data_IF_912626794983
#
_entry.id   IF_912626794983
#
_cell.length_a   1.000
_cell.length_b   1.000
_cell.length_c   1.000
_cell.angle_alpha   90.00
_cell.angle_beta   90.00
_cell.angle_gamma   90.00
#
_symmetry.space_group_name_H-M   'P 1'
#
loop_
_entity.id
_entity.type
_entity.pdbx_description
1 polymer ?
#
# COMPACT_ATOMS: atom_id res chain seq x y z
N UNK A 1 83.67 13.69 26.26
CA UNK A 1 82.43 14.07 25.71
C UNK A 1 81.84 13.89 24.46
N UNK A 2 80.33 13.05 24.64
CA UNK A 2 79.90 12.81 23.34
C UNK A 2 78.25 12.54 23.87
N UNK A 3 77.46 13.82 23.93
CA UNK A 3 76.09 13.30 23.87
C UNK A 3 75.59 14.28 22.53
N UNK A 4 76.14 14.54 22.07
CA UNK A 4 74.77 15.39 20.40
C UNK A 4 74.99 14.70 19.34
N UNK A 5 75.85 12.90 19.33
CA UNK A 5 75.59 12.54 18.30
C UNK A 5 74.17 11.00 18.35
N UNK A 6 73.09 10.88 19.57
CA UNK A 6 71.76 10.77 19.77
C UNK A 6 70.36 11.07 19.19
N UNK A 7 70.79 12.32 19.17
CA UNK A 7 69.50 13.30 18.84
C UNK A 7 68.84 13.60 17.02
N UNK A 8 70.28 13.03 16.47
CA UNK A 8 70.33 12.88 14.76
C UNK A 8 69.42 11.56 14.31
N UNK A 9 69.50 10.25 15.12
CA UNK A 9 69.06 9.44 15.19
C UNK A 9 67.64 8.79 15.20
N UNK A 10 66.43 10.30 16.06
CA UNK A 10 65.32 9.80 16.74
C UNK A 10 65.03 10.60 15.44
N UNK A 11 65.27 11.31 14.74
CA UNK A 11 64.24 12.53 13.70
C UNK A 11 63.98 11.81 12.24
N UNK A 12 64.28 10.68 11.99
CA UNK A 12 63.96 10.19 10.67
C UNK A 12 63.54 8.89 10.21
N UNK A 13 62.42 8.61 11.15
CA UNK A 13 61.46 7.71 11.38
C UNK A 13 59.68 8.12 11.42
N UNK A 14 60.05 8.70 11.65
CA UNK A 14 58.43 9.65 11.15
C UNK A 14 58.16 9.85 9.83
N UNK A 15 57.62 9.21 9.13
CA UNK A 15 57.08 8.67 7.97
C UNK A 15 55.89 9.50 7.96
N UNK A 16 55.19 10.56 7.70
CA UNK A 16 53.84 10.74 7.82
C UNK A 16 52.96 10.06 7.39
N UNK A 17 51.95 8.98 8.49
CA UNK A 17 51.51 7.96 8.37
C UNK A 17 50.24 8.51 7.40
N UNK A 18 50.29 8.72 5.92
CA UNK A 18 49.14 9.27 5.83
C UNK A 18 47.79 9.10 5.89
N UNK A 19 47.49 9.40 7.03
CA UNK A 19 45.95 9.59 7.07
C UNK A 19 45.22 9.59 6.07
N UNK A 20 44.86 8.52 5.20
CA UNK A 20 43.87 7.95 4.40
C UNK A 20 42.66 7.93 5.66
N UNK A 21 41.47 8.53 5.48
CA UNK A 21 40.50 8.36 6.19
C UNK A 21 39.83 7.10 5.59
N UNK A 22 39.30 6.61 6.57
CA UNK A 22 38.51 5.01 6.46
C UNK A 22 37.59 5.28 5.36
N UNK A 23 38.21 4.67 4.22
CA UNK A 23 36.77 4.43 3.34
C UNK A 23 35.66 4.06 3.72
N UNK A 24 34.46 4.74 3.82
CA UNK A 24 33.55 4.59 4.58
C UNK A 24 33.24 3.37 3.42
N UNK A 25 32.77 1.93 4.16
CA UNK A 25 32.41 1.30 3.45
C UNK A 25 30.92 1.16 2.66
N UNK A 26 30.95 1.05 1.33
CA UNK A 26 29.65 1.24 0.60
C UNK A 26 28.90 1.03 1.42
N UNK A 27 27.31 1.27 2.24
CA UNK A 27 26.68 1.27 2.86
C UNK A 27 25.85 0.21 2.13
N UNK A 28 25.94 -1.57 1.87
CA UNK A 28 24.87 -2.25 0.64
C UNK A 28 23.90 -1.92 0.70
N UNK A 29 23.18 -1.02 -0.07
CA UNK A 29 21.64 -0.43 -0.11
C UNK A 29 20.84 -1.63 0.12
N UNK A 30 20.03 -1.81 0.74
CA UNK A 30 19.16 -3.27 1.30
C UNK A 30 18.29 -3.60 0.79
N UNK A 31 18.60 -2.89 -0.95
CA UNK A 31 16.86 -3.08 -1.72
C UNK A 31 15.78 -2.89 -1.55
N UNK A 32 14.73 -3.27 -1.86
CA UNK A 32 13.59 -3.58 -1.80
C UNK A 32 12.83 -3.99 -0.81
N UNK A 33 11.69 -3.45 -0.37
CA UNK A 33 10.58 -4.37 0.21
C UNK A 33 10.52 -5.12 -0.57
N UNK A 34 10.06 -6.80 0.05
CA UNK A 34 9.22 -7.58 -0.88
C UNK A 34 7.90 -7.60 -0.82
N UNK A 35 7.03 -7.77 -1.82
CA UNK A 35 5.87 -8.32 -1.95
C UNK A 35 5.12 -9.58 -1.38
N UNK A 36 4.27 -10.43 -0.80
CA UNK A 36 4.25 -11.66 -0.50
C UNK A 36 3.11 -11.78 -1.24
N UNK A 37 2.63 -13.22 -1.54
CA UNK A 37 1.41 -13.34 -1.51
C UNK A 37 0.41 -13.32 -0.52
N UNK A 38 -0.77 -13.37 -0.67
CA UNK A 38 -1.82 -13.41 0.41
C UNK A 38 -1.37 -14.63 1.78
N UNK A 39 -1.23 -15.59 1.20
CA UNK A 39 -1.30 -16.95 1.74
C UNK A 39 0.17 -16.40 2.62
N UNK A 40 0.95 -16.19 2.06
CA UNK A 40 2.56 -16.01 2.88
C UNK A 40 2.29 -14.52 3.64
N UNK A 41 1.18 -13.47 3.53
CA UNK A 41 0.85 -12.42 4.21
C UNK A 41 0.30 -12.81 5.51
N UNK A 42 -0.39 -14.02 5.01
CA UNK A 42 -1.43 -14.11 6.39
C UNK A 42 -0.55 -14.97 7.23
N UNK A 43 0.32 -15.98 7.15
CA UNK A 43 1.17 -16.89 7.10
C UNK A 43 2.67 -15.80 8.37
N UNK A 44 3.33 -15.12 7.72
CA UNK A 44 3.76 -13.81 8.20
C UNK A 44 2.83 -12.92 9.18
N UNK A 45 1.49 -12.35 8.94
CA UNK A 45 0.95 -12.06 10.16
C UNK A 45 0.75 -12.81 11.69
N UNK A 46 0.18 -13.85 11.39
CA UNK A 46 0.13 -14.91 12.28
C UNK A 46 1.42 -15.07 13.11
N UNK A 47 2.41 -15.27 12.52
CA UNK A 47 3.54 -15.75 12.99
C UNK A 47 3.93 -14.44 13.93
N UNK A 48 3.76 -12.90 13.44
CA UNK A 48 3.82 -11.57 14.09
C UNK A 48 2.73 -12.05 15.19
N UNK A 49 1.55 -12.44 15.38
CA UNK A 49 0.83 -12.35 16.30
C UNK A 49 1.14 -13.69 17.68
N UNK A 50 1.61 -14.53 16.95
CA UNK A 50 2.33 -15.88 17.70
C UNK A 50 3.81 -15.38 18.56
N UNK A 51 4.10 -14.48 17.87
CA UNK A 51 5.87 -14.48 18.52
C UNK A 51 6.22 -13.11 19.14
N UNK A 52 5.60 -11.98 18.83
CA UNK A 52 5.64 -10.78 19.26
C UNK A 52 4.31 -10.43 19.76
N UNK A 53 2.67 -10.61 19.61
CA UNK A 53 1.91 -10.43 20.43
C UNK A 53 0.55 -9.76 19.64
N UNK A 54 -0.56 -9.10 20.25
CA UNK A 54 -2.26 -8.50 18.95
C UNK A 54 -1.57 -7.35 18.71
N UNK A 55 -0.85 -6.67 19.59
CA UNK A 55 -0.39 -5.14 19.64
C UNK A 55 0.40 -5.06 18.03
N UNK A 56 1.48 -5.61 17.98
CA UNK A 56 2.42 -5.31 16.87
C UNK A 56 1.68 -5.75 15.16
N UNK A 57 0.82 -7.15 15.67
CA UNK A 57 0.13 -7.89 14.65
C UNK A 57 -0.82 -7.14 14.26
N UNK A 58 -1.47 -6.23 14.55
CA UNK A 58 -2.68 -4.94 14.42
C UNK A 58 -2.05 -4.07 13.26
N UNK A 59 -0.91 -3.60 13.98
CA UNK A 59 -0.56 -2.55 12.89
C UNK A 59 0.02 -2.87 11.78
N UNK A 60 1.14 -4.34 11.82
CA UNK A 60 1.39 -4.94 10.73
C UNK A 60 0.35 -5.00 9.81
N UNK A 61 -1.27 -5.28 9.69
CA UNK A 61 -2.50 -5.57 9.16
C UNK A 61 -2.65 -4.50 8.44
N UNK A 62 -2.62 -3.10 9.36
CA UNK A 62 -2.79 -1.85 9.04
C UNK A 62 -2.02 -1.44 7.52
N UNK A 63 -0.90 -1.82 7.52
CA UNK A 63 0.43 -1.88 6.35
C UNK A 63 -0.28 -2.61 5.28
N UNK A 64 -0.64 -3.93 5.49
CA UNK A 64 -0.97 -4.31 4.26
C UNK A 64 -2.72 -4.43 4.12
N UNK A 65 -3.74 -3.91 5.02
CA UNK A 65 -4.80 -4.01 4.74
C UNK A 65 -4.85 -1.90 3.61
N UNK A 66 -4.12 -1.48 4.15
CA UNK A 66 -4.13 0.14 3.82
C UNK A 66 -3.46 1.11 2.75
N UNK A 67 -1.96 -0.24 2.47
CA UNK A 67 -1.37 0.33 2.01
C UNK A 67 -0.40 1.22 2.97
N UNK A 68 -0.24 1.08 3.86
CA UNK A 68 0.54 2.58 4.97
C UNK A 68 1.62 2.17 5.15
N UNK A 69 2.66 3.19 5.38
CA UNK A 69 3.76 3.20 5.98
C UNK A 69 3.94 2.65 7.75
N UNK A 70 4.41 2.12 7.75
CA UNK A 70 4.68 1.65 9.37
C UNK A 70 4.63 2.76 10.38
N UNK A 71 5.09 3.80 9.92
CA UNK A 71 5.12 5.22 10.72
C UNK A 71 3.75 5.90 10.59
N UNK A 72 3.16 5.65 9.54
CA UNK A 72 1.66 6.27 9.46
C UNK A 72 0.54 5.38 10.60
N UNK A 73 1.24 4.07 10.32
CA UNK A 73 0.34 3.00 10.97
C UNK A 73 0.32 3.29 12.45
N UNK A 74 1.63 3.26 12.87
CA UNK A 74 2.07 3.75 14.26
C UNK A 74 1.29 5.31 14.83
N UNK A 75 0.82 6.06 13.46
CA UNK A 75 0.68 7.23 14.27
C UNK A 75 -0.97 7.81 13.98
N UNK A 76 -1.71 6.51 14.08
CA UNK A 76 -3.11 6.67 13.50
C UNK A 76 -3.67 7.45 14.96
N UNK A 77 -4.70 7.81 14.62
CA UNK A 77 -5.57 7.90 15.73
C UNK A 77 -6.94 6.54 15.57
N UNK A 78 -7.66 6.65 16.34
CA UNK A 78 -9.07 6.11 16.99
C UNK A 78 -9.99 6.97 15.91
N UNK A 79 -10.36 8.16 15.95
CA UNK A 79 -10.98 8.93 15.35
C UNK A 79 -10.49 9.59 13.71
N UNK A 80 -9.57 8.50 13.24
CA UNK A 80 -9.22 8.52 11.68
C UNK A 80 -10.02 7.31 10.92
N UNK A 81 -10.05 6.49 11.69
CA UNK A 81 -11.00 4.93 11.48
C UNK A 81 -12.71 5.87 11.02
N UNK A 82 -13.08 6.34 10.08
CA UNK A 82 -14.17 6.88 9.85
C UNK A 82 -15.49 5.81 8.86
N UNK A 83 -15.56 4.52 10.09
CA UNK A 83 -16.41 3.33 9.59
C UNK A 83 -17.64 3.48 9.28
N UNK A 84 -18.54 4.36 9.95
CA UNK A 84 -19.70 4.65 9.57
C UNK A 84 -20.11 5.55 8.75
N UNK A 85 -19.06 6.12 7.96
CA UNK A 85 -19.50 7.37 6.99
C UNK A 85 -19.56 6.40 5.92
N UNK A 86 -20.24 6.94 4.26
CA UNK A 86 -20.81 6.72 3.29
C UNK A 86 -19.99 7.18 2.42
N UNK A 87 -19.10 7.01 1.68
CA UNK A 87 -18.31 5.59 2.09
C UNK A 87 -17.75 5.60 3.26
N UNK A 88 -17.12 4.19 3.80
CA UNK A 88 -16.19 3.93 4.77
C UNK A 88 -15.07 4.15 4.31
N UNK A 89 -14.00 5.34 5.44
CA UNK A 89 -12.81 5.86 4.51
C UNK A 89 -11.52 5.40 6.18
N UNK A 90 -10.45 5.51 5.75
CA UNK A 90 -9.71 5.90 6.98
C UNK A 90 -9.04 7.35 5.91
N UNK A 91 -8.86 8.17 7.52
CA UNK A 91 -8.58 9.45 6.99
C UNK A 91 -6.55 9.69 7.25
N UNK A 92 -6.19 9.52 6.72
CA UNK A 92 -4.87 10.17 7.39
C UNK A 92 -4.20 11.44 7.25
N UNK A 93 -4.10 12.17 8.66
CA UNK A 93 -4.06 13.79 8.52
C UNK A 93 -2.26 14.00 8.12
N UNK A 94 -2.00 15.37 7.94
CA UNK A 94 -0.87 15.47 7.48
C UNK A 94 0.11 16.22 8.79
N UNK A 95 0.40 15.33 9.45
CA UNK A 95 1.21 16.16 10.71
C UNK A 95 2.44 15.70 10.33
N UNK A 96 2.97 16.76 11.09
CA UNK A 96 4.89 16.54 11.30
C UNK A 96 5.24 15.08 11.97
N UNK A 97 6.27 14.31 11.42
CA UNK A 97 6.38 12.63 11.41
C UNK A 97 5.67 12.03 10.66
N UNK A 98 4.20 12.46 9.96
CA UNK A 98 3.23 11.21 10.00
C UNK A 98 3.56 11.84 8.46
N UNK A 99 3.14 13.21 7.95
CA UNK A 99 2.31 13.11 6.41
C UNK A 99 3.13 13.29 5.33
N UNK A 100 4.20 12.06 5.31
CA UNK A 100 4.71 12.10 4.02
C UNK A 100 3.52 11.55 2.59
N UNK A 101 2.70 11.21 3.16
CA UNK A 101 1.28 10.75 2.28
C UNK A 101 0.20 11.12 2.84
N UNK A 102 -0.50 11.91 3.46
CA UNK A 102 -1.53 12.27 4.02
C UNK A 102 -2.60 12.14 2.73
N UNK A 103 -4.06 11.56 2.93
CA UNK A 103 -5.00 11.69 1.98
C UNK A 103 -5.92 10.72 2.83
N UNK A 104 -7.03 10.08 2.39
CA UNK A 104 -8.43 9.36 2.41
C UNK A 104 -8.12 8.27 1.70
N UNK A 105 -8.28 7.07 2.12
CA UNK A 105 -8.43 5.48 1.48
C UNK A 105 -9.44 4.86 1.78
N UNK A 106 -10.03 4.36 0.65
CA UNK A 106 -11.43 3.91 1.01
C UNK A 106 -11.14 2.21 2.01
N UNK A 107 -12.06 2.27 2.51
CA UNK A 107 -12.20 0.88 3.39
C UNK A 107 -13.51 -0.09 2.71
N UNK A 108 -12.72 -1.13 2.75
CA UNK A 108 -14.06 -2.44 2.02
C UNK A 108 -15.04 -3.07 3.15
N UNK A 109 -15.99 -3.21 2.82
CA UNK A 109 -16.88 -3.71 3.81
C UNK A 109 -16.40 -4.72 5.14
N UNK A 110 -15.97 -6.09 3.80
CA UNK A 110 -14.99 -6.70 4.90
C UNK A 110 -14.23 -6.20 6.20
N UNK A 111 -13.17 -5.37 5.39
CA UNK A 111 -12.50 -4.50 6.52
C UNK A 111 -12.94 -3.43 7.59
N UNK A 112 -14.03 -3.35 6.92
CA UNK A 112 -15.19 -2.54 8.23
C UNK A 112 -15.47 -3.31 9.34
N UNK A 113 -15.93 -4.95 9.06
CA UNK A 113 -16.51 -5.41 9.67
C UNK A 113 -15.70 -6.00 10.96
N UNK A 114 -14.08 -6.22 9.82
CA UNK A 114 -12.85 -6.81 10.53
C UNK A 114 -12.62 -5.87 11.74
N UNK A 115 -12.52 -4.33 11.49
CA UNK A 115 -12.10 -3.49 12.33
C UNK A 115 -12.95 -3.56 13.89
N UNK A 116 -14.52 -3.46 13.33
CA UNK A 116 -15.51 -3.11 14.29
C UNK A 116 -15.40 -4.36 15.39
N UNK A 117 -15.35 -5.53 15.01
CA UNK A 117 -14.84 -7.29 15.55
C UNK A 117 -13.40 -6.72 16.58
N UNK A 118 -12.43 -5.58 15.89
CA UNK A 118 -11.33 -5.70 17.31
C UNK A 118 -11.83 -4.28 18.01
N UNK A 119 -12.78 -3.75 17.61
CA UNK A 119 -13.00 -2.33 18.09
C UNK A 119 -13.63 -3.13 19.41
N UNK A 120 -14.30 -4.21 18.99
CA UNK A 120 -15.32 -4.43 20.18
C UNK A 120 -15.12 -5.51 21.35
N UNK A 121 -14.19 -6.40 20.39
CA UNK A 121 -13.56 -7.54 21.23
C UNK A 121 -11.87 -7.57 21.59
N UNK A 122 -11.46 -6.79 20.79
CA UNK A 122 -9.85 -6.65 20.85
C UNK A 122 -9.44 -7.81 19.71
N UNK A 123 -7.76 -7.88 19.93
CA UNK A 123 -7.15 -9.06 19.37
C UNK A 123 -6.42 -9.83 20.44
N UNK A 124 -6.63 -11.05 20.23
CA UNK A 124 -6.48 -12.14 21.21
C UNK A 124 -4.83 -12.70 20.81
N UNK A 125 -3.74 -12.92 21.78
CA UNK A 125 -2.79 -13.96 21.33
C UNK A 125 -2.38 -15.10 22.77
N UNK A 126 -2.22 -15.93 22.43
CA UNK A 126 -1.79 -16.71 23.66
C UNK A 126 -0.22 -17.41 23.09
N UNK A 127 0.58 -17.13 24.06
CA UNK A 127 2.25 -17.49 23.42
C UNK A 127 2.57 -18.19 24.36
N UNK A 128 3.43 -19.06 24.40
CA UNK A 128 4.44 -19.50 25.49
C UNK A 128 5.54 -18.80 25.50
N UNK A 129 5.67 -18.09 26.57
CA UNK A 129 6.87 -17.42 26.98
C UNK A 129 8.20 -17.66 28.07
N UNK A 130 9.02 -18.08 27.68
CA UNK A 130 10.06 -18.51 28.31
C UNK A 130 10.24 -17.91 29.88
N UNK A 131 10.29 -17.79 31.03
CA UNK A 131 10.41 -17.66 32.03
C UNK A 131 11.54 -17.79 32.80
N UNK A 132 12.51 -16.83 32.67
CA UNK A 132 14.52 -17.37 32.88
C UNK A 132 14.42 -18.80 33.74
N UNK A 133 14.41 -19.37 34.66
CA UNK A 133 14.95 -20.46 35.48
C UNK A 133 13.76 -21.25 35.81
N UNK A 134 12.21 -21.10 35.28
CA UNK A 134 11.18 -21.75 36.18
C UNK A 134 10.49 -22.36 35.06
N UNK A 135 10.87 -22.14 33.64
CA UNK A 135 10.20 -22.99 32.33
C UNK A 135 9.47 -22.09 31.08
N UNK A 136 8.65 -22.80 31.10
CA UNK A 136 7.82 -22.47 29.91
C UNK A 136 6.29 -21.82 30.29
N UNK A 137 6.03 -20.91 30.20
CA UNK A 137 4.28 -20.36 30.62
C UNK A 137 3.70 -19.72 29.24
N UNK A 138 2.39 -20.28 29.45
CA UNK A 138 1.47 -19.40 28.29
C UNK A 138 0.60 -18.33 28.99
N UNK A 139 1.19 -17.63 28.04
CA UNK A 139 0.59 -16.01 28.55
C UNK A 139 -0.15 -15.80 27.17
N UNK A 140 -1.70 -14.84 27.98
CA UNK A 140 -2.60 -14.56 26.90
C UNK A 140 -2.57 -12.97 26.79
N UNK A 141 -1.97 -12.50 26.00
CA UNK A 141 -1.91 -11.06 25.82
C UNK A 141 -3.77 -10.47 25.20
N UNK A 142 -4.04 -9.68 25.45
CA UNK A 142 -5.33 -9.24 24.69
C UNK A 142 -4.54 -7.38 24.31
N UNK A 143 -5.00 -7.04 23.36
CA UNK A 143 -4.78 -5.61 22.73
C UNK A 143 -6.43 -4.77 22.39
N UNK A 144 -6.61 -4.04 23.02
CA UNK A 144 -8.10 -2.96 22.59
C UNK A 144 -7.91 -2.08 22.05
N UNK A 145 -8.35 -1.55 21.16
CA UNK A 145 -8.64 -0.98 20.46
C UNK A 145 -8.94 0.59 21.14
N UNK A 146 -8.27 1.60 21.62
CA UNK A 146 -8.53 2.47 22.32
C UNK A 146 -9.99 3.40 21.67
N UNK A 147 -10.83 4.02 22.64
CA UNK A 147 -11.92 4.64 22.68
C UNK A 147 -11.98 5.52 21.73
N UNK A 148 -10.60 6.64 22.22
CA UNK A 148 -10.04 7.97 21.47
C UNK A 148 -8.90 8.04 21.21
N UNK A 149 -8.10 8.72 20.30
CA UNK A 149 -6.78 9.07 21.12
C UNK A 149 -6.01 8.21 19.89
N UNK A 150 -4.82 7.88 20.10
CA UNK A 150 -3.40 7.44 19.23
C UNK A 150 -3.69 5.53 19.64
N UNK A 151 -3.90 4.87 18.49
CA UNK A 151 -4.06 3.36 18.48
C UNK A 151 -2.92 3.10 19.50
N UNK A 152 -1.95 3.31 18.66
CA UNK A 152 -0.68 2.69 19.17
C UNK A 152 -0.05 3.78 20.39
N UNK A 153 -0.61 3.81 21.30
CA UNK A 153 -0.07 4.81 22.15
C UNK A 153 1.66 4.88 23.12
N UNK A 154 2.49 5.64 22.71
CA UNK A 154 4.05 5.22 23.10
C UNK A 154 3.81 5.16 24.47
N UNK A 155 5.51 3.96 25.15
CA UNK A 155 5.45 4.41 26.39
C UNK A 155 5.64 5.92 27.41
N UNK A 156 4.92 5.85 28.08
CA UNK A 156 5.62 7.17 29.04
C UNK A 156 6.98 7.26 29.42
N UNK A 157 7.35 6.05 29.27
CA UNK A 157 8.70 6.13 30.49
C UNK A 157 9.89 5.12 29.81
N UNK A 158 10.71 5.41 29.64
CA UNK A 158 11.73 4.60 29.21
C UNK A 158 13.13 4.97 29.72
N UNK A 159 13.72 3.40 30.40
CA UNK A 159 14.68 3.90 30.70
C UNK A 159 14.65 4.98 32.07
N UNK A 160 13.69 4.82 32.95
CA UNK A 160 13.90 6.20 34.19
C UNK A 160 13.77 7.28 33.36
N UNK A 161 13.17 7.40 31.79
CA UNK A 161 13.05 8.83 31.17
C UNK A 161 12.03 9.12 30.76
N UNK A 162 11.13 10.07 31.07
CA UNK A 162 9.53 10.79 30.18
C UNK A 162 10.43 10.38 28.62
N UNK A 163 9.27 10.03 28.08
CA UNK A 163 9.53 9.96 26.65
C UNK A 163 8.79 11.20 25.83
N UNK A 164 9.17 11.89 24.63
CA UNK A 164 8.29 13.01 24.59
C UNK A 164 7.39 11.85 23.82
N UNK A 165 7.71 11.09 23.13
CA UNK A 165 6.77 10.81 21.90
C UNK A 165 5.48 9.80 22.21
N UNK A 166 4.43 10.10 21.97
CA UNK A 166 3.34 10.15 22.44
C UNK A 166 2.90 8.80 21.91
N UNK A 167 3.50 8.16 20.64
CA UNK A 167 2.75 6.90 19.87
C UNK A 167 4.17 6.52 20.00
N UNK A 168 4.10 4.62 19.50
CA UNK A 168 4.71 3.91 18.84
C UNK A 168 5.69 4.71 17.98
N UNK A 169 7.37 4.18 18.36
CA UNK A 169 8.54 5.05 17.49
C UNK A 169 8.35 3.96 15.99
N UNK A 170 8.44 4.39 15.34
CA UNK A 170 9.27 3.98 13.64
C UNK A 170 10.10 3.15 13.80
N UNK A 171 11.06 3.57 14.47
CA UNK A 171 12.90 2.83 14.88
C UNK A 171 12.05 1.36 15.78
N UNK A 172 11.16 1.31 16.63
CA UNK A 172 10.94 0.25 17.71
C UNK A 172 10.13 -0.71 16.98
N UNK A 173 8.99 -0.32 15.69
CA UNK A 173 8.45 -1.35 14.86
C UNK A 173 9.52 -1.86 14.19
N UNK A 174 10.14 -1.12 13.26
CA UNK A 174 11.58 -1.62 11.94
C UNK A 174 12.53 -2.53 13.06
N UNK A 175 13.01 -2.45 14.51
CA UNK A 175 13.73 -3.26 15.00
C UNK A 175 12.80 -4.73 15.24
N UNK A 176 11.66 -4.48 15.72
CA UNK A 176 10.64 -5.48 16.03
C UNK A 176 10.55 -6.40 14.78
N UNK A 177 10.30 -6.53 13.70
CA UNK A 177 10.15 -6.56 12.33
C UNK A 177 11.31 -7.11 11.88
N UNK A 178 12.50 -6.29 12.30
CA UNK A 178 14.02 -6.96 11.94
C UNK A 178 13.97 -8.59 12.12
N UNK A 179 13.84 -8.24 13.66
CA UNK A 179 14.25 -9.41 14.77
C UNK A 179 13.08 -10.24 14.10
N UNK A 180 11.77 -10.52 14.34
CA UNK A 180 10.93 -11.43 13.78
C UNK A 180 11.25 -12.05 12.50
N UNK A 181 11.45 -11.13 11.20
CA UNK A 181 12.10 -11.37 10.15
C UNK A 181 13.08 -12.63 9.98
N UNK A 182 13.81 -12.61 10.89
CA UNK A 182 15.23 -13.69 10.85
C UNK A 182 14.65 -14.96 11.64
N UNK A 183 13.78 -14.63 12.56
CA UNK A 183 12.92 -15.96 12.99
C UNK A 183 12.31 -16.40 12.26
N UNK A 184 11.56 -16.23 11.20
CA UNK A 184 10.74 -16.62 10.67
C UNK A 184 11.68 -16.92 9.53
N UNK A 185 12.18 -16.50 8.83
CA UNK A 185 13.33 -17.31 8.37
C UNK A 185 13.80 -18.82 8.34
N UNK A 186 14.45 -18.38 10.09
CA UNK A 186 14.53 -20.14 10.84
C UNK A 186 13.31 -20.56 10.78
N UNK A 187 12.11 -20.49 10.87
CA UNK A 187 11.10 -21.19 11.11
C UNK A 187 10.51 -21.73 9.23
N UNK A 188 11.11 -21.33 8.58
CA UNK A 188 10.97 -21.68 7.25
C UNK A 188 11.81 -21.48 5.89
N UNK A 189 12.73 -22.35 6.37
CA UNK A 189 14.43 -22.25 5.70
C UNK A 189 14.07 -22.55 4.23
N UNK A 190 12.84 -23.23 3.79
CA UNK A 190 12.63 -23.22 2.36
C UNK A 190 12.55 -21.87 1.41
N UNK A 191 12.48 -21.24 2.08
CA UNK A 191 12.25 -19.74 1.57
C UNK A 191 12.90 -18.48 2.13
N UNK A 192 14.00 -18.79 3.00
CA UNK A 192 14.79 -18.07 4.06
C UNK A 192 15.56 -16.81 3.18
N UNK A 193 15.41 -16.90 2.04
CA UNK A 193 16.13 -16.14 1.08
C UNK A 193 14.89 -14.82 0.55
N UNK A 194 13.88 -15.43 0.37
CA UNK A 194 12.66 -14.49 0.10
C UNK A 194 12.42 -13.62 1.42
N UNK A 195 12.23 -14.17 2.60
CA UNK A 195 12.29 -13.86 3.99
C UNK A 195 12.90 -13.10 4.65
N UNK A 196 14.56 -13.11 4.01
CA UNK A 196 15.35 -12.13 4.70
C UNK A 196 15.10 -10.23 4.40
N UNK A 197 14.05 -10.24 3.59
CA UNK A 197 13.98 -8.95 2.87
C UNK A 197 12.75 -8.22 3.03
N UNK A 198 12.09 -9.23 4.06
CA UNK A 198 10.60 -8.23 5.21
C UNK A 198 11.00 -7.42 5.97
N UNK A 199 10.07 -6.63 5.46
CA UNK A 199 10.43 -5.30 6.48
C UNK A 199 9.19 -4.40 6.87
N UNK A 200 8.83 -3.39 7.19
CA UNK A 200 8.31 -2.55 7.74
C UNK A 200 7.31 -2.00 6.12
N UNK A 201 8.18 -2.17 5.51
CA UNK A 201 7.38 -1.77 4.58
C UNK A 201 6.91 -2.59 3.56
N UNK A 202 6.72 -3.94 3.87
CA UNK A 202 6.61 -4.98 3.17
C UNK A 202 4.83 -5.24 3.33
N UNK A 203 4.00 -4.96 4.06
CA UNK A 203 2.78 -4.79 3.70
C UNK A 203 2.56 -4.09 2.79
N UNK A 204 2.92 -2.79 2.68
CA UNK A 204 2.68 -1.80 1.80
C UNK A 204 2.80 -2.11 0.35
N UNK A 205 3.97 -3.09 0.43
CA UNK A 205 4.23 -3.38 -1.25
C UNK A 205 3.47 -4.45 -1.56
N UNK A 206 2.52 -5.67 -0.92
CA UNK A 206 2.41 -6.69 -0.78
C UNK A 206 0.51 -6.01 -0.97
N UNK A 207 -0.03 -5.23 -0.59
CA UNK A 207 -0.78 -4.63 -0.87
C UNK A 207 -0.99 -3.88 -2.56
N UNK A 208 0.19 -2.77 -2.68
CA UNK A 208 0.08 -2.62 -3.99
C UNK A 208 -0.14 -3.55 -5.16
N UNK A 209 0.92 -4.82 -4.89
CA UNK A 209 1.13 -5.97 -5.74
C UNK A 209 -0.01 -6.58 -5.99
N UNK A 210 -1.17 -6.97 -5.08
CA UNK A 210 -2.32 -7.32 -5.41
C UNK A 210 -3.49 -6.85 -5.83
N UNK A 211 -3.12 -5.48 -5.45
CA UNK A 211 -4.37 -4.47 -6.37
C UNK A 211 -3.85 -4.11 -7.82
N UNK A 212 -2.39 -4.17 -7.99
CA UNK A 212 -1.90 -4.48 -9.79
C UNK A 212 -2.39 -5.89 -10.24
N UNK A 213 -2.04 -7.08 -9.22
CA UNK A 213 -3.03 -8.37 -9.74
C UNK A 213 -4.37 -8.49 -9.89
N UNK A 214 -4.96 -7.91 -9.11
CA UNK A 214 -6.33 -7.50 -9.38
C UNK A 214 -6.44 -7.14 -10.56
N UNK A 215 -5.73 -6.27 -11.53
CA UNK A 215 -6.38 -5.94 -12.63
C UNK A 215 -6.50 -3.81 -12.25
N UNK A 216 -6.36 -3.33 -11.19
CA UNK A 216 -6.55 -2.47 -10.67
C UNK A 216 -5.62 -1.64 -11.18
N UNK A 217 -6.25 -0.03 -12.15
CA UNK A 217 -5.21 0.56 -12.79
C UNK A 217 -4.23 1.44 -12.20
N UNK A 218 -3.25 1.30 -12.42
CA UNK A 218 -1.67 2.32 -12.19
C UNK A 218 -2.07 3.64 -11.68
N UNK A 219 -2.58 4.16 -11.73
CA UNK A 219 -3.53 5.87 -11.10
C UNK A 219 -4.37 5.60 -10.00
N UNK A 220 -4.84 4.77 -10.10
CA UNK A 220 -5.80 3.53 -8.55
C UNK A 220 -4.69 3.72 -8.04
N UNK A 221 -3.55 2.73 -8.11
CA UNK A 221 -3.56 1.74 -7.05
C UNK A 221 -2.33 2.96 -6.49
N UNK A 222 -1.97 3.91 -7.47
CA UNK A 222 -0.66 5.04 -6.70
C UNK A 222 -1.81 6.17 -5.69
N UNK A 223 -2.97 6.37 -6.62
CA UNK A 223 -3.96 7.39 -5.68
C UNK A 223 -4.17 6.66 -4.24
N UNK A 224 -4.22 5.07 -4.26
CA UNK A 224 -4.69 4.38 -3.15
C UNK A 224 -3.68 4.46 -1.80
N UNK A 225 -2.31 4.08 -2.81
CA UNK A 225 -0.82 3.91 -2.07
C UNK A 225 -0.82 5.94 -1.35
N UNK A 226 -1.31 6.38 -1.92
CA UNK A 226 -0.93 7.81 -1.77
C UNK A 226 0.65 8.90 -2.07
N UNK A 227 0.91 7.56 -3.26
CA UNK A 227 2.06 8.03 -3.84
C UNK A 227 2.11 9.24 -4.60
N UNK A 228 3.13 10.18 -4.41
CA UNK A 228 3.73 11.39 -6.12
C UNK A 228 3.12 10.56 -6.97
N UNK A 229 3.31 11.44 -7.79
CA UNK A 229 2.84 11.28 -9.05
C UNK A 229 5.03 10.86 -9.60
N UNK A 230 5.99 12.06 -9.15
CA UNK A 230 7.11 11.41 -8.85
C UNK A 230 7.59 10.06 -8.31
N UNK A 231 7.32 9.10 -7.76
CA UNK A 231 7.28 7.72 -7.26
C UNK A 231 6.60 6.97 -8.00
N UNK A 232 6.65 7.16 -9.40
CA UNK A 232 5.92 6.23 -10.31
C UNK A 232 6.78 5.24 -10.42
N UNK A 233 8.24 5.05 -10.40
CA UNK A 233 9.20 4.04 -10.40
C UNK A 233 9.19 3.77 -8.99
N UNK A 234 8.91 3.77 -8.06
CA UNK A 234 9.25 3.17 -6.71
C UNK A 234 7.85 2.27 -6.52
N UNK A 235 6.75 3.13 -6.87
CA UNK A 235 5.49 2.11 -7.08
C UNK A 235 5.41 1.24 -7.64
N UNK A 236 5.81 1.26 -8.96
CA UNK A 236 6.13 0.22 -10.22
C UNK A 236 7.64 -1.04 -9.91
N UNK A 237 7.71 -0.76 -8.78
CA UNK A 237 9.12 -1.75 -8.43
C UNK A 237 8.50 -2.40 -7.28
N UNK A 238 6.93 -1.93 -6.81
CA UNK A 238 6.25 -2.66 -5.69
C UNK A 238 5.74 -3.84 -6.27
N UNK A 239 5.08 -3.35 -7.69
CA UNK A 239 4.34 -4.40 -8.75
C UNK A 239 4.87 -5.12 -9.49
N UNK A 240 5.91 -6.06 -8.71
CA UNK A 240 6.32 -6.61 -9.27
C UNK A 240 4.94 -8.16 -9.20
N UNK A 241 4.61 -7.98 -10.91
CA UNK A 241 3.29 -9.41 -10.91
C UNK A 241 4.92 -10.60 -10.92
N UNK A 242 3.51 -11.89 -10.64
CA UNK A 242 4.09 -12.76 -11.24
C UNK A 242 3.29 -13.84 -11.64
N UNK A 243 3.56 -14.70 -13.01
CA UNK A 243 2.44 -15.34 -13.60
C UNK A 243 1.30 -16.29 -12.91
N UNK A 244 1.33 -15.99 -11.50
CA UNK A 244 0.42 -16.70 -10.53
C UNK A 244 -1.05 -15.06 -10.83
N UNK A 245 -0.15 -14.24 -10.31
CA UNK A 245 -0.66 -12.93 -10.49
C UNK A 245 -1.67 -13.17 -11.38
N UNK A 246 -1.25 -13.16 -12.59
CA UNK A 246 -1.55 -12.80 -14.19
C UNK A 246 -2.49 -13.70 -14.57
N UNK A 247 -2.36 -15.55 -13.98
CA UNK A 247 -3.47 -16.24 -13.70
C UNK A 247 -4.64 -15.68 -13.08
N UNK A 248 -4.68 -15.86 -11.90
CA UNK A 248 -5.88 -15.19 -11.15
C UNK A 248 -6.78 -14.10 -11.85
N UNK A 249 -5.79 -12.94 -12.31
CA UNK A 249 -7.02 -11.82 -12.92
C UNK A 249 -7.26 -12.63 -13.99
N UNK A 250 -6.89 -12.92 -15.23
CA UNK A 250 -7.41 -14.25 -16.49
C UNK A 250 -8.33 -14.83 -15.75
N UNK A 251 -8.68 -15.58 -14.64
CA UNK A 251 -9.66 -16.42 -13.94
C UNK A 251 -10.65 -15.82 -13.38
N UNK A 252 -10.43 -14.47 -12.77
CA UNK A 252 -11.69 -13.59 -12.44
C UNK A 252 -12.12 -13.07 -13.45
N UNK A 253 -11.71 -12.13 -14.60
CA UNK A 253 -12.05 -11.71 -15.74
C UNK A 253 -12.99 -12.94 -16.88
N UNK A 254 -11.99 -13.93 -16.79
CA UNK A 254 -13.64 -15.11 -17.30
C UNK A 254 -14.49 -15.26 -16.44
N UNK A 255 -14.20 -15.92 -15.19
CA UNK A 255 -15.64 -15.52 -14.58
C UNK A 255 -16.55 -14.27 -14.92
N UNK A 256 -16.27 -13.38 -14.72
CA UNK A 256 -17.00 -12.15 -15.21
C UNK A 256 -17.90 -11.69 -16.57
N UNK A 257 -16.85 -12.48 -17.24
CA UNK A 257 -17.24 -12.93 -18.70
C UNK A 257 -18.54 -13.51 -19.01
N UNK A 258 -18.17 -14.96 -18.36
CA UNK A 258 -19.70 -15.90 -18.07
C UNK A 258 -20.78 -15.41 -17.66
N UNK A 259 -20.98 -14.23 -16.16
CA UNK A 259 -22.03 -13.88 -15.97
C UNK A 259 -22.59 -12.72 -16.62
N UNK A 260 -21.61 -11.95 -17.56
CA UNK A 260 -22.16 -11.41 -18.25
C UNK A 260 -22.89 -11.75 -19.39
N UNK A 261 -22.63 -12.60 -19.95
CA UNK A 261 -23.26 -13.66 -20.90
C UNK A 261 -24.33 -14.18 -20.29
N UNK A 262 -24.62 -14.60 -18.90
CA UNK A 262 -25.68 -15.49 -18.49
C UNK A 262 -26.89 -14.74 -18.11
N UNK A 263 -26.65 -12.96 -18.15
CA UNK A 263 -27.03 -12.34 -18.00
C UNK A 263 -28.04 -11.91 -18.99
N UNK A 264 -27.14 -11.94 -20.46
CA UNK A 264 -27.53 -11.66 -21.49
C UNK A 264 -28.73 -12.20 -22.01
N UNK A 265 -28.26 -13.94 -22.00
CA UNK A 265 -29.40 -14.89 -22.15
C UNK A 265 -30.41 -14.72 -21.56
N UNK A 266 -30.52 -14.63 -20.52
CA UNK A 266 -32.02 -13.91 -19.28
C UNK A 266 -32.77 -13.26 -19.77
N UNK A 267 -32.14 -12.55 -20.68
CA UNK A 267 -32.92 -11.35 -20.38
C UNK A 267 -33.91 -11.27 -21.93
N UNK A 268 -35.30 -11.53 -21.58
CA UNK A 268 -36.19 -11.81 -22.46
C UNK A 268 -36.25 -10.77 -23.39
N UNK A 269 -36.28 -11.12 -24.69
CA UNK A 269 -36.33 -10.02 -26.01
C UNK A 269 -37.71 -9.62 -25.09
N UNK A 270 -37.51 -8.09 -25.18
CA UNK A 270 -38.50 -7.20 -24.83
C UNK A 270 -39.21 -7.19 -25.81
N UNK A 271 -40.40 -7.70 -25.51
CA UNK A 271 -41.45 -7.84 -26.11
C UNK A 271 -41.95 -6.58 -27.13
N UNK A 272 -41.79 -6.37 -28.37
CA UNK A 272 -41.98 -5.18 -29.32
C UNK A 272 -43.29 -3.96 -28.81
N UNK A 273 -42.97 -3.08 -28.46
CA UNK A 273 -43.56 -1.83 -27.50
C UNK A 273 -44.51 -1.31 -28.61
N UNK A 274 -45.79 -2.11 -29.09
CA UNK A 274 -46.99 -1.39 -29.63
C UNK A 274 -46.98 -0.07 -29.64
N UNK A 275 -46.50 0.80 -30.15
CA UNK A 275 -45.93 2.07 -30.26
C UNK A 275 -47.64 2.66 -30.28
N UNK A 276 -48.39 2.70 -29.86
CA UNK A 276 -50.33 3.39 -29.79
C UNK A 276 -49.69 4.72 -29.78
N UNK A 277 -49.67 5.35 -30.93
CA UNK A 277 -49.84 6.60 -31.48
C UNK A 277 -50.99 7.40 -30.58
N UNK A 278 -50.81 7.68 -29.38
CA UNK A 278 -51.81 9.02 -29.12
C UNK A 278 -51.90 9.99 -29.18
N UNK A 279 -52.57 10.30 -30.46
CA UNK A 279 -52.64 11.86 -31.38
C UNK A 279 -52.83 12.53 -29.96
N UNK A 280 -51.62 14.01 -29.67
CA UNK A 280 -52.38 14.89 -28.53
C UNK A 280 -52.15 15.74 -29.04
N UNK A 281 -54.22 16.33 -29.58
CA UNK A 281 -55.07 17.51 -29.36
C UNK A 281 -54.01 18.57 -28.40
N UNK A 282 -53.96 19.81 -29.35
CA UNK A 282 -53.64 21.00 -28.40
C UNK A 282 -54.94 21.77 -27.57
N UNK A 283 -54.74 21.90 -26.41
CA UNK A 283 -55.54 22.83 -25.57
C UNK A 283 -54.94 23.69 -24.79
N UNK A 284 -55.00 24.88 -25.14
CA UNK A 284 -54.53 26.14 -24.42
C UNK A 284 -54.75 26.54 -22.98
N UNK A 285 -54.49 26.97 -22.31
CA UNK A 285 -54.56 27.75 -21.08
C UNK A 285 -53.73 27.71 -20.15
N UNK A 286 -53.15 28.56 -19.82
CA UNK A 286 -53.59 29.88 -19.11
C UNK A 286 -52.50 30.02 -17.25
N UNK A 287 -51.77 30.44 -16.95
CA UNK A 287 -51.14 31.40 -15.94
C UNK A 287 -51.31 30.28 -14.58
N UNK A 288 -50.11 30.12 -13.66
CA UNK A 288 -50.11 30.55 -12.49
C UNK A 288 -48.93 29.91 -12.07
N UNK A 289 -47.31 30.47 -11.34
CA UNK A 289 -46.21 30.29 -10.92
C UNK A 289 -46.38 29.96 -9.28
N UNK A 290 -46.00 28.41 -9.33
CA UNK A 290 -45.38 28.65 -7.59
C UNK A 290 -43.83 28.05 -7.83
N UNK A 291 -43.28 28.64 -7.44
CA UNK A 291 -41.77 28.36 -6.85
C UNK A 291 -41.55 27.13 -6.30
N UNK A 292 -40.50 26.18 -7.22
CA UNK A 292 -39.72 24.90 -6.72
C UNK A 292 -38.51 24.37 -7.59
N UNK A 293 -37.28 25.64 -6.80
CA UNK A 293 -36.06 24.88 -7.17
C UNK A 293 -35.33 23.58 -7.00
N UNK A 294 -35.96 23.20 -8.49
CA UNK A 294 -34.87 21.83 -8.33
C UNK A 294 -33.59 22.31 -9.41
N UNK A 295 -32.29 21.97 -9.00
CA UNK A 295 -31.02 22.23 -9.94
C UNK A 295 -30.77 20.66 -10.64
N UNK A 296 -31.05 21.06 -11.94
CA UNK A 296 -30.94 20.25 -12.85
C UNK A 296 -29.08 20.43 -13.02
N UNK A 297 -28.38 19.89 -12.96
CA UNK A 297 -26.99 19.55 -13.39
C UNK A 297 -26.89 18.82 -14.49
N UNK A 298 -26.23 19.78 -15.64
CA UNK A 298 -26.13 19.32 -16.59
C UNK A 298 -25.12 18.19 -16.75
N UNK A 299 -25.62 17.45 -17.74
CA UNK A 299 -24.96 15.64 -18.33
C UNK A 299 -24.01 17.18 -18.96
N UNK A 300 -23.05 16.84 -18.56
CA UNK A 300 -21.38 16.98 -19.71
C UNK A 300 -21.19 15.76 -20.62
N UNK A 301 -21.38 15.78 -21.82
CA UNK A 301 -21.32 14.72 -23.14
C UNK A 301 -20.17 14.13 -22.79
N UNK A 302 -20.00 12.88 -22.20
CA UNK A 302 -18.72 12.65 -22.39
C UNK A 302 -17.65 12.48 -23.88
N UNK A 303 -16.74 13.14 -23.41
CA UNK A 303 -15.35 13.04 -24.82
C UNK A 303 -15.56 11.70 -25.63
N UNK A 304 -15.50 10.79 -26.32
CA UNK A 304 -15.26 9.81 -26.50
C UNK A 304 -13.68 9.29 -25.84
N UNK A 305 -13.48 8.31 -25.13
CA UNK A 305 -12.03 7.80 -24.98
C UNK A 305 -11.66 7.37 -26.30
N UNK A 306 -10.20 8.16 -26.19
CA UNK A 306 -9.79 7.78 -26.95
C UNK A 306 -8.48 6.65 -26.60
N UNK A 307 -8.75 5.46 -27.50
CA UNK A 307 -7.83 4.16 -27.40
C UNK A 307 -5.92 4.54 -26.74
N UNK A 308 -5.78 5.86 -26.99
CA UNK A 308 -4.47 6.35 -27.12
C UNK A 308 -4.19 7.68 -26.32
N UNK A 309 -5.36 7.67 -25.18
CA UNK A 309 -5.43 8.68 -24.05
C UNK A 309 -3.92 8.42 -23.25
N UNK A 310 -3.51 7.06 -22.84
CA UNK A 310 -2.19 6.66 -21.71
C UNK A 310 -1.56 6.21 -22.37
N UNK A 311 -1.15 6.63 -23.66
CA UNK A 311 0.09 5.92 -24.71
C UNK A 311 0.84 6.83 -24.82
N UNK A 312 2.46 6.74 -24.54
CA UNK A 312 3.53 7.23 -24.92
C UNK A 312 3.91 7.21 -25.95
N UNK A 313 4.72 8.07 -26.77
CA UNK A 313 5.21 8.41 -27.82
C UNK A 313 6.29 6.76 -27.35
N UNK A 314 6.71 7.03 -26.55
CA UNK A 314 7.77 5.75 -25.94
C UNK A 314 7.37 4.44 -26.65
N UNK A 315 5.96 3.90 -26.07
CA UNK A 315 5.00 3.33 -26.33
C UNK A 315 5.20 2.67 -27.28
N UNK A 316 4.56 3.63 -28.48
CA UNK A 316 4.58 3.62 -29.79
C UNK A 316 5.88 3.19 -30.59
N UNK A 317 6.96 3.51 -29.98
CA UNK A 317 7.84 3.23 -30.77
C UNK A 317 8.84 2.24 -30.38
N UNK A 318 7.92 1.23 -28.98
CA UNK A 318 8.40 0.19 -28.65
C UNK A 318 7.80 -1.00 -29.01
N UNK A 319 6.16 -0.86 -29.61
CA UNK A 319 5.68 -1.24 -30.32
C UNK A 319 6.16 -1.22 -32.18
N UNK A 320 6.66 -0.47 -32.54
CA UNK A 320 7.07 -0.54 -34.03
C UNK A 320 8.52 -1.31 -33.81
N UNK A 321 9.42 -1.29 -33.02
CA UNK A 321 10.65 -1.79 -32.58
C UNK A 321 10.13 -3.57 -32.51
N UNK A 322 9.38 -4.33 -31.98
CA UNK A 322 8.69 -5.35 -31.55
C UNK A 322 7.85 -6.26 -33.36
N UNK A 323 7.92 -5.15 -34.09
CA UNK A 323 7.33 -5.64 -34.83
C UNK A 323 5.72 -5.71 -34.88
N UNK A 324 5.09 -5.40 -34.34
CA UNK A 324 3.30 -5.19 -33.64
C UNK A 324 2.71 -3.78 -34.62
N UNK A 325 3.58 -3.06 -34.77
CA UNK A 325 3.11 -1.37 -35.73
C UNK A 325 4.07 -1.98 -37.36
N UNK A 326 2.87 -1.76 -38.44
CA UNK A 326 4.04 -1.35 -39.62
C UNK A 326 4.49 -0.12 -39.84
N UNK A 327 5.35 0.70 -40.94
CA UNK A 327 5.52 1.71 -40.49
C UNK A 327 4.65 2.64 -40.80
N UNK A 328 3.79 2.11 -41.37
CA UNK A 328 2.10 3.30 -41.87
C UNK A 328 1.67 3.40 -40.45
N UNK A 329 1.46 2.74 -39.97
CA UNK A 329 0.55 2.58 -38.73
C UNK A 329 1.02 3.28 -37.36
N UNK A 330 2.60 3.46 -37.59
CA UNK A 330 3.31 4.31 -37.12
C UNK A 330 3.32 5.77 -37.04
N UNK A 331 3.46 5.53 -38.38
CA UNK A 331 3.40 7.23 -38.96
C UNK A 331 1.76 7.77 -38.42
N UNK A 332 0.84 7.07 -38.57
CA UNK A 332 -0.41 7.84 -38.17
C UNK A 332 -0.81 7.73 -36.40
N UNK A 333 -0.17 6.84 -35.65
CA UNK A 333 -0.13 7.13 -34.36
C UNK A 333 0.61 8.20 -33.79
N UNK A 334 1.88 8.50 -34.30
CA UNK A 334 3.04 9.09 -34.11
C UNK A 334 2.41 10.94 -34.39
N UNK A 335 1.51 11.09 -35.52
CA UNK A 335 1.38 12.15 -36.10
C UNK A 335 -0.59 12.36 -35.25
N UNK A 336 -0.71 11.50 -34.81
CA UNK A 336 -2.16 11.88 -33.97
C UNK A 336 -1.47 12.04 -32.91
N UNK A 337 -0.71 11.59 -31.91
CA UNK A 337 -0.12 11.97 -30.39
C UNK A 337 0.68 13.34 -30.45
N UNK A 338 1.17 13.43 -31.47
CA UNK A 338 2.03 14.67 -31.84
C UNK A 338 1.04 16.27 -31.78
N UNK A 339 -0.12 15.72 -32.69
CA UNK A 339 -1.38 16.89 -32.29
C UNK A 339 -2.15 16.99 -31.32
N UNK A 340 -1.67 16.22 -30.14
CA UNK A 340 -1.87 16.10 -28.83
C UNK A 340 -1.66 16.76 -27.73
N UNK A 341 -0.36 16.95 -28.08
CA UNK A 341 0.54 18.01 -27.05
C UNK A 341 0.75 19.33 -28.02
#
# INVERSE_FOLDING_TARGET
>A
MPRVLLAALFLLTLAPACWCAPRKLKKKSLGQAVALSAQDWQSWAQFVLNEHGPRMYVLIMLTGMFALRAGEAAMLNREDLKLYMSPPRLCVPKEKGRGKSAGHIPIMPEQVQLLQTWISQGVTSSRMVALNQNGKRMITEKYELPAKGRLFAGRKMYNNKKVKQDHLSYHGVWSAVRKLAKKFCTAHPSAASKWEQLRTHSGRATKITMMMGEGVSLAMSMEYARHAKSSIKTHLGYGRLTPNHVHSYLMQERSRQIGLLATMVQTPPSSPSTKTVKKRCRGKQALLPSRATDECQAVKKATPYSALQDCTLKDVMQWQADGKLTDEEFGKIKDSLLKTL
#
